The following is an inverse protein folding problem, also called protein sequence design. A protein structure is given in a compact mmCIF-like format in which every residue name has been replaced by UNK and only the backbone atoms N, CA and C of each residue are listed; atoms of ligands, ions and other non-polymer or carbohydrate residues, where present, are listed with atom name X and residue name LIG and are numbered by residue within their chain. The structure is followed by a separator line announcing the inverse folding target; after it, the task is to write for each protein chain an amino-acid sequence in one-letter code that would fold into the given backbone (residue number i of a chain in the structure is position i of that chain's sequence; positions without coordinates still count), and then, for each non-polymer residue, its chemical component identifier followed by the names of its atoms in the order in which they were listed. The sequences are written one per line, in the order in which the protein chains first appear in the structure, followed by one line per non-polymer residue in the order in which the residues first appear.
data_IF_077858610209
#
_entry.id   IF_077858610209
#
_cell.length_a   1.000
_cell.length_b   1.000
_cell.length_c   1.000
_cell.angle_alpha   90.00
_cell.angle_beta   90.00
_cell.angle_gamma   90.00
#
_symmetry.space_group_name_H-M   'P 1'
#
loop_
_entity.id
_entity.type
_entity.pdbx_description
1 polymer ?
#
# COMPACT_ATOMS: atom_id res chain seq x y z
N UNK A 1 -18.79 -5.52 -15.15
CA UNK A 1 -18.39 -5.90 -14.00
C UNK A 1 -16.60 -6.31 -14.61
N UNK A 2 -15.77 -6.33 -13.67
CA UNK A 2 -14.78 -6.61 -13.81
C UNK A 2 -13.91 -8.16 -12.80
N UNK A 3 -13.64 -8.95 -13.61
CA UNK A 3 -13.38 -10.42 -13.02
C UNK A 3 -12.74 -10.11 -11.64
N UNK A 4 -13.15 -10.34 -10.38
CA UNK A 4 -12.76 -10.59 -9.07
C UNK A 4 -10.69 -10.78 -8.87
N UNK A 5 -10.53 -11.93 -9.93
CA UNK A 5 -9.44 -12.37 -10.37
C UNK A 5 -8.00 -11.19 -10.88
N UNK A 6 -8.88 -10.08 -11.68
CA UNK A 6 -8.23 -9.28 -12.42
C UNK A 6 -8.04 -8.24 -11.89
N UNK A 7 -8.62 -7.94 -10.17
CA UNK A 7 -8.79 -6.84 -9.01
C UNK A 7 -7.74 -7.29 -8.57
N UNK A 8 -6.93 -7.95 -8.26
CA UNK A 8 -6.00 -8.53 -7.91
C UNK A 8 -4.35 -8.36 -8.68
N UNK A 9 -4.34 -8.27 -9.76
CA UNK A 9 -3.07 -7.96 -10.91
C UNK A 9 -2.55 -6.69 -10.29
N UNK A 10 -1.47 -6.93 -10.14
CA UNK A 10 -1.24 -5.46 -10.01
C UNK A 10 -0.88 -4.82 -10.62
N UNK A 11 -0.99 -3.41 -10.60
CA UNK A 11 -0.79 -2.26 -11.77
C UNK A 11 0.19 -2.14 -12.22
N UNK A 12 0.68 -1.66 -13.71
CA UNK A 12 2.13 -1.68 -14.50
C UNK A 12 2.72 -0.14 -13.87
N UNK A 13 1.64 0.93 -13.54
CA UNK A 13 2.08 2.46 -13.18
C UNK A 13 1.21 2.13 -11.21
N UNK A 14 1.87 2.66 -10.31
CA UNK A 14 1.28 2.99 -9.59
C UNK A 14 0.68 3.77 -9.42
N UNK A 15 -0.44 3.80 -8.23
CA UNK A 15 -2.06 4.64 -8.07
C UNK A 15 -1.03 6.02 -8.00
N UNK A 16 -1.58 6.85 -8.15
CA UNK A 16 -1.27 8.31 -8.65
C UNK A 16 -2.46 9.28 -7.10
N UNK A 17 -3.71 8.59 -6.74
CA UNK A 17 -4.66 9.33 -6.33
C UNK A 17 -5.01 8.40 -5.05
N UNK A 18 -4.96 8.92 -4.63
CA UNK A 18 -6.01 8.39 -2.90
C UNK A 18 -7.58 8.84 -2.45
N UNK A 19 -7.93 8.07 -2.15
CA UNK A 19 -9.41 8.70 -1.95
C UNK A 19 -9.58 9.49 -0.59
N UNK A 20 -10.27 10.29 -0.22
CA UNK A 20 -10.06 10.95 0.91
C UNK A 20 -11.06 10.10 1.77
N UNK A 21 -10.69 9.82 2.92
CA UNK A 21 -11.91 9.64 4.07
C UNK A 21 -12.90 9.52 4.10
N UNK A 22 -13.47 10.37 4.10
CA UNK A 22 -15.21 11.13 3.74
C UNK A 22 -14.72 11.91 2.57
N UNK A 23 -15.71 11.43 1.21
CA UNK A 23 -16.37 12.24 -0.16
C UNK A 23 -17.23 12.97 0.30
N UNK A 24 -16.88 13.99 -0.34
CA UNK A 24 -17.65 15.08 -0.58
C UNK A 24 -18.71 15.24 -0.69
N UNK A 25 -19.48 14.34 -1.28
CA UNK A 25 -20.96 13.92 -1.41
C UNK A 25 -21.77 13.26 0.30
N UNK A 26 -20.86 12.87 0.67
CA UNK A 26 -21.11 12.54 2.11
C UNK A 26 -21.08 13.11 3.29
N UNK A 27 -20.57 14.26 3.08
CA UNK A 27 -20.56 15.61 3.69
C UNK A 27 -21.58 16.57 3.48
N UNK A 28 -21.89 17.00 2.35
CA UNK A 28 -22.90 17.16 1.81
C UNK A 28 -24.39 17.92 3.30
N UNK A 29 -25.09 16.29 3.59
CA UNK A 29 -26.28 16.37 4.62
C UNK A 29 -25.52 16.69 6.17
N UNK A 30 -24.32 17.38 6.45
CA UNK A 30 -23.77 17.40 7.67
C UNK A 30 -23.30 18.97 7.41
N UNK A 31 -23.98 20.32 7.63
CA UNK A 31 -23.43 21.33 7.08
C UNK A 31 -22.95 22.25 8.73
N UNK A 32 -23.24 21.47 9.90
CA UNK A 32 -22.73 21.57 11.29
C UNK A 32 -21.37 21.34 11.46
N UNK A 33 -20.90 20.15 10.86
CA UNK A 33 -19.67 19.69 10.28
C UNK A 33 -18.54 20.41 9.61
N UNK A 34 -19.34 21.67 9.19
CA UNK A 34 -18.41 22.06 8.10
C UNK A 34 -17.08 22.65 8.39
N UNK A 35 -17.18 23.59 9.84
CA UNK A 35 -15.92 24.25 10.44
C UNK A 35 -14.83 22.79 10.40
N UNK A 36 -15.44 21.55 10.95
CA UNK A 36 -14.84 20.47 11.55
C UNK A 36 -14.04 20.05 10.31
N UNK A 37 -14.69 19.82 9.12
CA UNK A 37 -14.49 19.31 8.08
C UNK A 37 -13.05 19.94 7.40
N UNK A 38 -13.08 21.33 7.66
CA UNK A 38 -12.12 22.52 6.99
C UNK A 38 -10.89 22.10 7.78
N UNK A 39 -10.86 21.81 9.45
CA UNK A 39 -10.08 21.59 9.94
C UNK A 39 -9.13 20.32 9.49
N UNK A 40 -10.12 18.95 9.70
CA UNK A 40 -9.60 18.00 9.21
C UNK A 40 -9.15 17.83 7.44
N UNK A 41 -9.23 18.60 6.33
CA UNK A 41 -8.90 18.69 5.04
C UNK A 41 -7.50 19.46 5.27
N UNK A 42 -7.24 20.84 6.41
CA UNK A 42 -5.99 21.35 6.59
C UNK A 42 -5.02 20.61 6.93
N UNK A 43 -5.51 19.50 8.48
CA UNK A 43 -4.43 19.02 9.46
C UNK A 43 -4.43 17.56 9.08
N UNK A 44 -5.68 16.92 8.62
CA UNK A 44 -5.26 15.61 8.56
C UNK A 44 -4.97 14.95 6.75
N UNK A 45 -6.02 15.60 6.26
CA UNK A 45 -6.04 14.73 4.29
C UNK A 45 -4.73 15.05 4.14
N UNK A 46 -3.81 15.89 4.02
CA UNK A 46 -2.51 15.84 2.90
C UNK A 46 -1.60 14.28 3.77
N UNK A 47 -1.52 14.78 5.04
CA UNK A 47 -0.48 13.16 5.90
C UNK A 47 -1.27 11.65 5.76
N UNK A 48 -2.90 11.90 5.31
CA UNK A 48 -3.40 10.68 5.01
C UNK A 48 -3.24 10.53 3.82
N UNK A 49 -3.50 11.09 2.86
CA UNK A 49 -3.46 10.88 1.34
C UNK A 49 -1.93 10.64 1.24
N UNK A 50 -0.80 11.18 1.96
CA UNK A 50 0.75 10.68 1.53
C UNK A 50 0.80 9.47 1.96
N UNK A 51 0.13 8.81 2.91
CA UNK A 51 0.70 7.34 3.59
C UNK A 51 -0.14 6.29 3.09
N UNK A 52 -1.35 6.94 2.49
CA UNK A 52 -2.26 5.64 1.47
C UNK A 52 -1.78 5.90 0.40
N UNK A 53 -0.93 6.95 -0.07
CA UNK A 53 -0.14 6.80 -1.64
C UNK A 53 0.77 5.90 -1.36
N UNK A 54 1.69 5.98 -0.62
CA UNK A 54 2.83 5.09 -0.18
C UNK A 54 2.38 3.59 -0.09
N UNK A 55 1.40 3.55 0.90
CA UNK A 55 0.89 2.34 1.57
C UNK A 55 0.22 1.35 0.14
N UNK A 56 -0.14 2.13 -1.08
CA UNK A 56 -0.73 1.76 -2.47
C UNK A 56 0.39 1.34 -3.51
N UNK A 57 1.80 2.28 -3.24
CA UNK A 57 2.99 2.12 -4.03
C UNK A 57 3.88 0.94 -3.24
N UNK A 58 4.04 0.56 -1.95
CA UNK A 58 4.54 -0.58 -1.76
C UNK A 58 3.41 -1.91 -2.12
N UNK A 59 2.25 -1.98 -2.01
CA UNK A 59 1.36 -3.12 -2.27
C UNK A 59 1.32 -3.53 -4.00
N UNK A 60 1.48 -2.83 -4.59
CA UNK A 60 2.04 -2.71 -6.36
C UNK A 60 2.92 -3.38 -6.41
N UNK A 61 4.53 -3.05 -5.62
CA UNK A 61 5.67 -3.21 -5.58
C UNK A 61 5.67 -4.77 -5.17
N UNK A 62 5.26 -4.80 -4.22
CA UNK A 62 5.13 -6.70 -3.62
C UNK A 62 4.76 -7.46 -4.66
N UNK A 63 3.44 -6.55 -5.31
CA UNK A 63 2.19 -7.99 -5.86
C UNK A 63 2.96 -8.24 -7.25
N UNK A 64 3.72 -7.15 -8.09
CA UNK A 64 4.76 -7.10 -8.97
C UNK A 64 5.70 -8.34 -8.62
N UNK A 65 6.60 -8.34 -7.40
CA UNK A 65 7.83 -9.42 -7.19
C UNK A 65 6.68 -10.44 -6.97
N UNK A 66 6.04 -10.78 -6.83
CA UNK A 66 5.33 -11.85 -6.18
C UNK A 66 5.03 -12.45 -7.46
N UNK A 67 4.75 -11.63 -8.65
CA UNK A 67 3.87 -12.44 -10.29
C UNK A 67 4.98 -12.72 -11.05
N UNK A 68 6.18 -12.03 -10.99
CA UNK A 68 7.41 -12.07 -11.35
C UNK A 68 8.49 -13.55 -11.05
N UNK A 69 8.38 -13.38 -9.82
CA UNK A 69 8.96 -15.22 -8.88
C UNK A 69 7.75 -16.36 -9.22
N UNK A 70 6.43 -16.03 -9.36
CA UNK A 70 5.53 -17.02 -10.05
C UNK A 70 5.44 -17.49 -11.38
N UNK A 71 5.88 -16.28 -12.15
CA UNK A 71 5.74 -16.72 -13.57
C UNK A 71 7.36 -17.48 -13.70
N UNK A 72 8.18 -16.53 -12.99
CA UNK A 72 9.82 -17.32 -13.13
C UNK A 72 10.23 -18.87 -13.00
N UNK A 73 9.08 -18.95 -11.91
CA UNK A 73 8.95 -20.45 -11.12
C UNK A 73 8.43 -21.38 -12.40
N UNK A 74 7.14 -20.55 -12.63
CA UNK A 74 6.51 -21.48 -14.00
C UNK A 74 7.38 -21.96 -14.46
N UNK A 75 7.59 -20.99 -15.31
CA UNK A 75 8.81 -21.41 -16.74
C UNK A 75 9.91 -22.18 -15.97
N UNK A 76 10.85 -22.13 -15.20
CA UNK A 76 11.58 -23.19 -14.77
C UNK A 76 11.22 -24.41 -14.86
N UNK A 77 10.04 -24.64 -14.28
CA UNK A 77 9.29 -26.16 -13.86
C UNK A 77 9.04 -26.52 -15.27
N UNK A 78 8.33 -25.52 -16.43
CA UNK A 78 8.29 -25.95 -18.10
C UNK A 78 9.48 -26.28 -18.19
N UNK A 79 10.36 -25.26 -18.61
CA UNK A 79 11.83 -25.96 -18.91
C UNK A 79 12.58 -27.14 -18.51
N UNK A 80 12.41 -27.35 -16.92
CA UNK A 80 13.05 -28.62 -16.65
C UNK A 80 11.76 -30.10 -17.27
N UNK A 81 10.37 -29.36 -17.29
CA UNK A 81 10.18 -30.67 -18.14
C UNK A 81 10.07 -31.01 -19.67
N UNK A 82 10.89 -29.72 -20.38
CA UNK A 82 11.67 -30.19 -21.92
C UNK A 82 12.59 -30.60 -21.87
N UNK A 83 13.22 -30.31 -20.67
CA UNK A 83 14.92 -30.90 -20.59
C UNK A 83 14.57 -32.35 -20.49
N UNK A 84 13.68 -32.70 -19.67
CA UNK A 84 13.12 -34.19 -19.78
C UNK A 84 12.80 -35.17 -21.05
N UNK A 85 12.49 -33.90 -21.52
CA UNK A 85 12.21 -34.65 -22.95
C UNK A 85 12.91 -34.91 -24.55
N UNK A 86 13.94 -33.93 -24.36
CA UNK A 86 14.99 -33.32 -25.56
C UNK A 86 16.60 -33.59 -24.63
N UNK A 87 17.14 -34.81 -24.23
CA UNK A 87 18.19 -35.50 -23.96
C UNK A 87 19.31 -34.96 -24.59
N UNK A 88 19.10 -34.83 -25.65
CA UNK A 88 20.47 -34.60 -26.75
C UNK A 88 20.47 -33.24 -26.76
N UNK A 89 19.67 -32.15 -26.29
CA UNK A 89 20.06 -30.84 -26.78
C UNK A 89 20.17 -30.21 -25.75
N UNK A 90 21.27 -29.52 -25.79
CA UNK A 90 22.19 -28.66 -24.05
C UNK A 90 21.61 -27.10 -24.37
N UNK A 91 20.65 -26.61 -25.32
CA UNK A 91 20.09 -25.15 -25.12
C UNK A 91 18.96 -24.95 -24.09
N UNK A 92 18.17 -26.29 -23.79
CA UNK A 92 17.17 -26.43 -23.11
C UNK A 92 17.37 -25.82 -21.71
N UNK A 93 18.57 -26.78 -20.86
CA UNK A 93 19.65 -26.51 -19.90
C UNK A 93 20.33 -24.88 -19.62
N UNK A 94 20.88 -24.51 -21.11
CA UNK A 94 21.44 -23.16 -21.05
C UNK A 94 20.42 -22.22 -20.52
N UNK A 95 19.20 -22.49 -20.90
CA UNK A 95 18.16 -21.20 -20.69
C UNK A 95 17.74 -21.45 -19.23
N UNK A 96 17.68 -22.49 -19.27
CA UNK A 96 17.03 -22.67 -17.44
C UNK A 96 18.04 -22.36 -16.19
N UNK A 97 19.69 -22.49 -16.72
CA UNK A 97 20.37 -22.11 -15.94
C UNK A 97 20.48 -20.74 -16.07
N UNK A 98 20.43 -19.63 -17.05
CA UNK A 98 20.07 -18.52 -17.58
C UNK A 98 18.73 -17.61 -17.05
N UNK A 99 17.94 -18.32 -16.88
CA UNK A 99 16.61 -18.42 -16.05
C UNK A 99 16.80 -18.35 -14.23
N UNK A 100 17.10 -19.40 -13.92
CA UNK A 100 17.77 -19.73 -12.74
C UNK A 100 18.68 -18.18 -11.91
N UNK A 101 19.64 -18.33 -12.70
CA UNK A 101 20.53 -17.03 -11.91
C UNK A 101 19.58 -15.51 -12.42
N UNK A 102 18.80 -15.17 -13.29
CA UNK A 102 18.29 -14.03 -13.25
C UNK A 102 17.00 -13.82 -12.04
N UNK A 103 16.18 -15.39 -11.62
CA UNK A 103 14.98 -15.34 -10.81
C UNK A 103 15.98 -15.13 -9.57
N UNK A 104 17.06 -15.73 -9.21
CA UNK A 104 17.85 -15.43 -8.01
C UNK A 104 18.30 -14.59 -8.07
N UNK A 105 18.95 -13.52 -8.52
CA UNK A 105 19.47 -12.33 -8.37
C UNK A 105 18.23 -11.64 -8.11
N UNK A 106 16.76 -11.65 -9.05
CA UNK A 106 16.09 -10.89 -9.02
C UNK A 106 15.30 -10.94 -7.11
N UNK A 107 15.44 -12.24 -6.50
CA UNK A 107 15.38 -12.71 -5.31
C UNK A 107 15.94 -11.84 -4.01
N UNK A 108 17.45 -12.30 -4.48
CA UNK A 108 18.13 -11.22 -4.19
C UNK A 108 18.16 -9.70 -4.02
N UNK A 109 17.86 -9.41 -4.68
CA UNK A 109 17.51 -7.61 -5.30
C UNK A 109 16.19 -7.37 -4.33
N UNK A 110 14.94 -8.41 -4.40
CA UNK A 110 13.75 -7.83 -3.58
C UNK A 110 14.29 -7.74 -2.30
N UNK A 111 13.92 -6.42 -1.95
CA UNK A 111 13.86 -6.90 -0.63
C UNK A 111 12.52 -7.13 -0.41
N UNK A 112 11.82 -7.97 -0.37
CA UNK A 112 10.15 -8.29 -0.54
C UNK A 112 9.68 -8.26 1.21
N UNK A 113 10.38 -8.58 2.43
CA UNK A 113 9.91 -8.15 3.46
C UNK A 113 10.27 -6.85 3.87
N UNK A 114 10.89 -6.33 3.23
CA UNK A 114 11.13 -4.39 3.63
C UNK A 114 9.91 -4.02 3.09
N UNK A 115 9.29 -3.94 1.23
CA UNK A 115 8.35 -4.04 0.63
C UNK A 115 6.91 -4.33 1.26
N UNK A 116 7.08 -5.49 2.19
CA UNK A 116 5.64 -5.83 2.75
C UNK A 116 5.44 -5.21 4.19
N UNK A 117 6.81 -4.45 4.85
CA UNK A 117 6.82 -4.14 6.25
C UNK A 117 6.73 -2.67 6.05
N UNK A 118 7.06 -2.15 4.72
CA UNK A 118 7.32 -0.67 4.15
C UNK A 118 5.24 -0.43 4.07
N UNK A 119 4.74 -1.16 3.60
CA UNK A 119 3.41 -1.38 3.19
C UNK A 119 2.52 -1.37 4.54
N UNK A 120 2.85 -2.32 4.98
CA UNK A 120 1.93 -2.25 6.75
C UNK A 120 2.50 -1.39 7.54
N UNK A 121 3.68 -0.52 7.61
CA UNK A 121 3.87 0.52 8.38
C UNK A 121 2.99 1.79 7.58
N UNK A 122 3.04 1.97 6.48
CA UNK A 122 1.78 3.22 5.80
C UNK A 122 0.89 2.63 5.76
N UNK A 123 0.42 1.53 5.78
CA UNK A 123 -1.21 1.16 6.13
C UNK A 123 -1.55 1.87 7.42
N UNK A 124 -0.61 0.94 8.41
CA UNK A 124 -0.93 1.44 9.36
C UNK A 124 -1.32 3.07 9.94
N UNK A 125 -0.50 3.63 9.81
CA UNK A 125 -0.54 5.19 9.28
C UNK A 125 -2.03 5.67 9.03
N UNK A 126 -1.72 5.58 7.72
CA UNK A 126 -3.57 5.91 7.14
C UNK A 126 -4.42 5.23 7.93
N UNK A 127 -4.50 4.41 8.76
CA UNK A 127 -6.07 4.02 9.43
C UNK A 127 -5.55 4.43 10.70
N UNK A 128 -4.51 4.91 11.34
CA UNK A 128 -4.78 5.67 12.49
C UNK A 128 -5.53 7.52 12.13
N UNK A 129 -4.87 7.67 11.12
CA UNK A 129 -5.82 9.22 10.68
C UNK A 129 -6.60 9.09 10.15
N UNK A 130 -7.29 7.91 9.74
CA UNK A 130 -8.53 7.74 9.62
C UNK A 130 -9.49 8.18 10.77
N UNK A 131 -8.85 6.71 12.18
CA UNK A 131 -9.54 7.03 13.08
C UNK A 131 -9.38 7.76 13.62
N UNK A 132 -8.01 8.94 13.81
CA UNK A 132 -8.14 10.27 13.94
C UNK A 132 -9.00 11.49 13.54
N UNK A 133 -9.22 10.97 12.31
CA UNK A 133 -10.61 11.63 11.78
C UNK A 133 -12.32 11.76 12.42
N UNK A 134 -12.40 10.55 12.45
CA UNK A 134 -13.48 10.37 13.41
C UNK A 134 -13.56 10.47 14.40
N UNK A 135 -12.51 10.41 15.27
CA UNK A 135 -12.45 11.10 16.69
C UNK A 135 -12.81 12.55 17.10
N UNK A 136 -11.65 13.25 15.89
CA UNK A 136 -12.33 14.54 16.20
C UNK A 136 -13.56 15.05 15.58
N UNK A 137 -14.28 14.32 14.71
CA UNK A 137 -15.29 14.55 14.09
C UNK A 137 -16.37 14.54 15.45
N UNK A 138 -16.17 13.24 16.19
CA UNK A 138 -17.02 13.06 17.36
C UNK A 138 -16.81 13.41 18.85
N UNK A 139 -15.69 14.20 18.75
CA UNK A 139 -15.36 15.42 20.03
C UNK A 139 -15.13 14.34 21.04
N UNK A 140 -14.62 13.06 21.10
CA UNK A 140 -14.29 12.07 21.67
C UNK A 140 -12.93 12.49 22.45
N UNK A 141 -12.72 12.40 23.73
CA UNK A 141 -11.18 12.21 24.22
C UNK A 141 -10.43 13.47 24.56
N UNK A 142 -9.34 13.55 24.10
CA UNK A 142 -8.35 14.84 23.81
C UNK A 142 -9.70 15.93 22.87
N UNK A 143 -10.11 15.68 21.83
CA UNK A 143 -10.80 16.76 21.01
C UNK A 143 -12.11 17.23 21.71
N UNK A 144 -12.56 16.97 22.51
CA UNK A 144 -13.93 17.12 23.52
C UNK A 144 -13.54 18.66 24.04
N UNK A 145 -12.73 19.55 24.15
CA UNK A 145 -12.10 20.84 24.75
C UNK A 145 -11.92 22.14 23.62
N UNK A 146 -11.45 22.87 24.55
CA UNK A 146 -10.75 24.07 23.47
C UNK A 146 -10.05 23.83 22.61
N UNK A 147 -8.68 22.87 22.82
CA UNK A 147 -7.49 22.60 22.32
C UNK A 147 -7.40 21.87 21.57
N UNK A 148 -9.12 21.35 20.97
CA UNK A 148 -8.78 20.02 20.17
C UNK A 148 -8.42 20.42 18.83
N UNK A 149 -7.93 21.52 18.12
CA UNK A 149 -7.43 21.33 16.39
C UNK A 149 -5.38 22.02 17.54
N UNK A 150 -5.23 21.95 18.59
CA UNK A 150 -3.75 21.81 18.51
C UNK A 150 -3.88 20.33 19.04
N UNK A 151 -4.55 19.68 19.71
CA UNK A 151 -3.94 18.37 20.00
C UNK A 151 -4.52 17.33 18.28
N UNK A 152 -5.16 17.97 17.65
CA UNK A 152 -4.82 17.36 16.32
C UNK A 152 -3.48 17.23 15.89
N UNK A 153 -3.77 18.65 15.53
CA UNK A 153 -2.18 18.61 15.16
C UNK A 153 -0.95 17.84 15.58
N UNK A 154 -0.92 18.08 17.27
CA UNK A 154 0.30 17.00 17.68
C UNK A 154 -0.02 15.61 17.13
N UNK A 155 -1.07 14.71 17.01
CA UNK A 155 -1.07 13.67 17.13
C UNK A 155 -1.13 13.36 15.68
N UNK A 156 -1.22 14.24 14.56
CA UNK A 156 -1.11 13.88 13.19
C UNK A 156 0.80 13.99 12.82
N UNK A 157 1.22 15.29 13.63
CA UNK A 157 2.68 14.86 14.08
C UNK A 157 2.95 13.36 14.28
N UNK A 158 2.75 13.24 15.58
CA UNK A 158 2.95 11.90 16.23
C UNK A 158 2.98 10.28 15.13
N UNK A 159 1.43 10.74 14.55
CA UNK A 159 1.63 9.28 13.95
C UNK A 159 2.53 9.38 12.30
N UNK A 160 2.53 10.54 11.48
CA UNK A 160 4.01 10.70 10.98
C UNK A 160 4.96 10.30 11.06
N UNK A 161 5.22 10.09 12.60
CA UNK A 161 6.71 9.77 12.86
C UNK A 161 6.43 8.55 13.25
N UNK A 162 5.13 7.25 13.27
CA UNK A 162 5.17 6.57 13.33
C UNK A 162 4.90 5.67 15.03
N UNK A 163 4.42 7.36 15.77
CA UNK A 163 4.30 7.13 16.91
C UNK A 163 2.64 6.91 17.48
N UNK A 164 2.20 6.67 18.76
CA UNK A 164 1.11 6.56 19.32
C UNK A 164 0.47 8.00 18.73
N UNK A 165 -0.47 8.36 18.77
CA UNK A 165 -1.29 9.91 19.24
C UNK A 165 -1.67 9.50 20.66
N UNK A 166 -0.95 10.22 21.68
CA UNK A 166 -0.96 10.66 23.31
C UNK A 166 -2.29 11.87 22.96
#
# INVERSE_FOLDING_TARGET
MRPLMLVRFPKLRAPAASWPVIPADRRAPYPSLAPDFQVLDREVAPAFTEADLAALRHQNRYRRQQVLILLGSAALTGLGGLQALFTDQRWPGLLLAVLGVLLAATGRATRELDDLKDYLNERVKAERLRALHFRFLSRTGPYAGADREANLQRAVVAIQFGKEPT
#
